data_IF_811669307682
#
_entry.id   IF_811669307682
#
_cell.length_a   1.000
_cell.length_b   1.000
_cell.length_c   1.000
_cell.angle_alpha   90.00
_cell.angle_beta   90.00
_cell.angle_gamma   90.00
#
_symmetry.space_group_name_H-M   'P 1'
#
loop_
_entity.id
_entity.type
_entity.pdbx_description
1 polymer ?
#
# COMPACT_ATOMS: atom_id res chain seq x y z
N UNK A 1 -12.94 3.07 17.77
CA UNK A 1 -11.90 2.25 17.33
C UNK A 1 -13.22 1.08 16.25
N UNK A 2 -13.16 1.76 14.55
CA UNK A 2 -13.98 1.11 13.36
C UNK A 2 -13.93 -0.21 13.39
N UNK A 3 -14.83 -0.95 13.33
CA UNK A 3 -14.80 -2.26 12.74
C UNK A 3 -14.37 -2.73 11.66
N UNK A 4 -13.97 -1.23 10.44
CA UNK A 4 -13.46 -1.49 9.36
C UNK A 4 -11.99 -1.67 9.34
N UNK A 5 -10.96 -0.91 10.56
CA UNK A 5 -9.83 -1.80 10.97
C UNK A 5 -9.50 -3.41 11.17
N UNK A 6 -10.52 -3.75 11.41
CA UNK A 6 -10.33 -5.34 11.70
C UNK A 6 -10.47 -5.95 10.66
N UNK A 7 -11.02 -5.60 9.68
CA UNK A 7 -11.07 -6.06 8.33
C UNK A 7 -9.96 -6.38 7.31
N UNK A 8 -9.21 -5.09 7.23
CA UNK A 8 -8.06 -5.09 6.61
C UNK A 8 -6.47 -5.62 7.52
N UNK A 9 -7.20 -6.00 9.05
CA UNK A 9 -6.05 -6.84 9.52
C UNK A 9 -6.46 -8.31 10.66
N UNK A 10 -7.79 -8.77 9.55
CA UNK A 10 -8.04 -10.36 10.04
C UNK A 10 -7.61 -10.75 8.13
N UNK A 11 -7.51 -10.42 7.41
CA UNK A 11 -6.88 -11.05 6.39
C UNK A 11 -4.80 -11.48 6.08
N UNK A 12 -4.34 -10.48 7.27
CA UNK A 12 -3.26 -11.10 7.66
C UNK A 12 -2.94 -12.12 8.93
N UNK A 13 -4.33 -13.05 9.68
CA UNK A 13 -4.14 -13.47 10.61
C UNK A 13 -3.93 -15.11 10.29
N UNK A 14 -2.36 -15.02 10.94
CA UNK A 14 -1.84 -16.60 10.57
C UNK A 14 -2.09 -17.91 10.99
N UNK A 15 -3.33 -18.28 10.47
CA UNK A 15 -4.16 -19.40 10.39
C UNK A 15 -5.26 -19.59 9.41
N UNK A 16 -5.40 -20.76 8.99
CA UNK A 16 -6.34 -21.58 8.02
C UNK A 16 -7.65 -21.02 9.00
N UNK A 17 -8.60 -20.44 8.26
CA UNK A 17 -9.72 -20.00 8.67
C UNK A 17 -11.09 -21.36 9.33
N UNK A 18 -11.31 -21.49 10.05
CA UNK A 18 -12.22 -22.23 10.42
C UNK A 18 -13.70 -22.32 9.59
N UNK A 19 -14.72 -23.43 9.22
CA UNK A 19 -15.85 -23.35 8.86
C UNK A 19 -16.56 -22.06 8.66
N UNK A 20 -16.73 -22.06 10.15
CA UNK A 20 -17.52 -20.79 10.61
C UNK A 20 -16.98 -19.39 9.74
N UNK A 21 -15.29 -19.28 10.06
CA UNK A 21 -14.98 -18.16 9.98
C UNK A 21 -15.05 -18.03 7.95
N UNK A 22 -14.34 -19.28 7.44
CA UNK A 22 -15.46 -19.48 5.69
C UNK A 22 -16.61 -19.02 5.19
N UNK A 23 -17.73 -19.76 5.67
CA UNK A 23 -18.93 -19.36 6.10
C UNK A 23 -19.44 -17.97 5.55
N UNK A 24 -18.81 -17.03 7.22
CA UNK A 24 -18.74 -15.69 6.94
C UNK A 24 -18.47 -14.73 5.98
N UNK A 25 -17.39 -15.48 5.38
CA UNK A 25 -16.44 -14.73 4.43
C UNK A 25 -17.25 -14.66 3.42
N UNK A 26 -17.95 -15.98 2.87
CA UNK A 26 -18.49 -16.19 1.74
C UNK A 26 -19.52 -15.15 1.78
N UNK A 27 -20.25 -15.32 3.15
CA UNK A 27 -21.23 -14.76 3.10
C UNK A 27 -21.54 -12.79 3.13
N UNK A 28 -20.12 -12.18 3.12
CA UNK A 28 -19.76 -10.67 3.26
C UNK A 28 -19.84 -10.77 1.68
N UNK A 29 -18.58 -11.22 0.99
CA UNK A 29 -18.29 -11.58 -0.34
C UNK A 29 -19.54 -11.48 -1.24
N UNK A 30 -20.44 -12.13 -1.50
CA UNK A 30 -21.78 -12.22 -1.48
C UNK A 30 -22.46 -10.88 -1.52
N UNK A 31 -22.45 -10.39 -0.39
CA UNK A 31 -23.42 -9.44 0.08
C UNK A 31 -22.73 -8.14 -0.55
N UNK A 32 -21.53 -8.19 -0.96
CA UNK A 32 -21.06 -7.35 -1.25
C UNK A 32 -20.35 -6.88 -2.98
N UNK A 33 -20.96 -8.24 -3.41
CA UNK A 33 -20.97 -8.40 -4.91
C UNK A 33 -22.73 -7.99 -5.19
N UNK A 34 -23.36 -8.00 -4.27
CA UNK A 34 -24.76 -7.89 -4.73
C UNK A 34 -24.78 -6.28 -4.74
N UNK A 35 -24.53 -5.74 -3.65
CA UNK A 35 -24.14 -4.23 -3.10
C UNK A 35 -23.56 -4.13 -4.20
N UNK A 36 -22.48 -3.74 -4.73
CA UNK A 36 -21.58 -3.54 -6.10
C UNK A 36 -22.55 -3.23 -6.90
N UNK A 37 -23.21 -4.60 -7.47
CA UNK A 37 -24.05 -4.62 -9.06
C UNK A 37 -25.20 -3.48 -8.98
N UNK A 38 -25.81 -3.51 -7.92
CA UNK A 38 -27.10 -2.24 -7.70
C UNK A 38 -25.95 -0.69 -7.64
N UNK A 39 -24.97 -0.40 -7.50
CA UNK A 39 -24.04 0.55 -7.61
C UNK A 39 -24.44 1.08 -9.11
N UNK A 40 -24.86 2.83 -9.17
CA UNK A 40 -25.38 3.67 -10.34
C UNK A 40 -23.96 3.34 -11.09
N UNK A 41 -24.09 3.73 -12.93
CA UNK A 41 -23.21 3.87 -13.99
C UNK A 41 -22.82 5.11 -13.53
N UNK A 42 -21.41 5.27 -13.91
CA UNK A 42 -21.13 6.72 -15.29
C UNK A 42 -19.99 6.20 -15.36
N UNK A 43 -20.44 6.51 -17.35
CA UNK A 43 -19.55 5.80 -18.52
C UNK A 43 -19.10 4.53 -18.17
N UNK A 44 -20.21 3.62 -17.80
CA UNK A 44 -19.89 2.46 -17.87
C UNK A 44 -19.02 1.49 -16.48
N UNK A 45 -18.98 2.66 -15.81
CA UNK A 45 -18.23 2.02 -14.47
C UNK A 45 -19.28 2.23 -13.13
N UNK A 46 -18.95 1.45 -12.47
CA UNK A 46 -19.70 1.57 -11.31
C UNK A 46 -18.98 2.57 -10.37
N UNK A 47 -20.09 3.87 -9.86
CA UNK A 47 -19.75 4.98 -9.39
C UNK A 47 -19.45 4.63 -8.08
N UNK A 48 -18.08 4.74 -7.44
CA UNK A 48 -17.58 4.52 -5.91
C UNK A 48 -17.50 6.23 -5.31
N UNK A 49 -17.93 6.56 -4.15
CA UNK A 49 -17.52 7.41 -3.21
C UNK A 49 -16.32 7.18 -2.38
N UNK A 50 -15.42 8.04 -2.44
CA UNK A 50 -14.05 7.88 -1.49
C UNK A 50 -14.12 8.63 -0.74
N UNK A 51 -13.32 8.52 1.01
CA UNK A 51 -13.49 9.26 1.95
C UNK A 51 -12.24 9.10 2.87
N UNK A 52 -11.80 10.04 3.53
CA UNK A 52 -10.46 9.41 4.70
C UNK A 52 -11.43 8.61 5.58
N UNK A 53 -10.44 8.22 6.45
CA UNK A 53 -10.88 6.89 7.58
C UNK A 53 -11.60 8.43 8.65
N UNK A 54 -12.48 7.90 9.04
CA UNK A 54 -13.21 8.66 10.01
C UNK A 54 -12.61 9.56 11.16
N UNK A 55 -12.46 10.69 11.37
CA UNK A 55 -11.90 11.95 12.20
C UNK A 55 -10.28 12.22 11.28
N UNK A 56 -10.02 12.13 9.81
CA UNK A 56 -8.87 11.93 9.34
C UNK A 56 -9.67 13.07 8.01
N UNK A 57 -8.53 13.86 7.90
CA UNK A 57 -8.55 14.76 6.61
C UNK A 57 -7.20 14.66 5.93
N UNK A 58 -6.33 13.33 6.43
CA UNK A 58 -5.45 13.17 5.71
C UNK A 58 -5.24 11.38 5.60
N UNK A 59 -4.22 11.01 4.89
CA UNK A 59 -3.95 9.47 5.04
C UNK A 59 -4.26 8.79 3.54
N UNK A 60 -4.53 7.58 3.52
CA UNK A 60 -5.90 7.23 2.21
C UNK A 60 -6.92 6.90 2.04
N UNK A 61 -7.35 7.03 0.90
CA UNK A 61 -9.01 7.03 0.44
C UNK A 61 -9.79 5.96 0.36
N UNK A 62 -10.61 5.52 1.28
CA UNK A 62 -11.27 4.32 1.73
C UNK A 62 -12.95 4.44 0.50
N UNK A 63 -13.03 3.25 0.23
CA UNK A 63 -14.47 3.21 -0.53
C UNK A 63 -15.68 3.39 0.97
N UNK A 64 -16.37 4.11 0.22
CA UNK A 64 -17.64 4.46 1.46
C UNK A 64 -18.81 3.19 1.48
N UNK A 65 -18.63 2.22 0.64
CA UNK A 65 -19.37 0.52 0.34
C UNK A 65 -18.71 -0.11 -0.35
N UNK A 66 -19.51 -1.17 -0.39
CA UNK A 66 -18.64 -2.37 -1.49
C UNK A 66 -17.95 -1.51 -2.68
N UNK A 67 -16.84 -2.30 -3.21
CA UNK A 67 -15.68 -1.50 -3.86
C UNK A 67 -14.93 -2.69 -4.38
N UNK A 68 -14.77 -2.63 -5.59
CA UNK A 68 -13.24 -3.46 -6.51
C UNK A 68 -12.17 -3.20 -5.23
N UNK A 69 -12.38 -2.15 -4.33
CA UNK A 69 -10.87 -1.74 -3.37
C UNK A 69 -11.10 -2.58 -2.58
N UNK A 70 -12.20 -3.29 -1.85
CA UNK A 70 -12.58 -4.27 -0.63
C UNK A 70 -12.86 -5.72 -0.90
N UNK A 71 -12.63 -6.05 -2.68
CA UNK A 71 -12.53 -7.36 -2.50
C UNK A 71 -11.03 -8.09 -2.54
N UNK A 72 -11.14 -9.31 -2.55
CA UNK A 72 -9.93 -9.54 -2.09
C UNK A 72 -9.36 -10.16 -3.85
N UNK A 73 -8.23 -9.94 -3.43
CA UNK A 73 -7.02 -9.83 -4.57
C UNK A 73 -7.53 -10.97 -6.05
N UNK A 74 -7.31 -12.27 -5.77
CA UNK A 74 -8.11 -13.22 -6.47
C UNK A 74 -9.47 -12.77 -7.31
N UNK A 75 -10.17 -13.07 -6.39
CA UNK A 75 -11.77 -12.43 -7.00
C UNK A 75 -11.93 -11.19 -7.61
N UNK A 76 -11.31 -9.67 -7.17
CA UNK A 76 -10.92 -8.50 -8.06
C UNK A 76 -10.26 -9.26 -9.01
N UNK A 77 -9.03 -9.39 -9.19
CA UNK A 77 -8.72 -10.05 -10.57
C UNK A 77 -9.63 -10.65 -11.74
N UNK A 78 -10.68 -12.05 -11.44
CA UNK A 78 -11.39 -12.58 -11.79
C UNK A 78 -12.47 -11.36 -12.69
N UNK A 79 -12.89 -10.30 -11.97
CA UNK A 79 -13.95 -9.86 -11.72
C UNK A 79 -13.31 -8.39 -13.18
N UNK A 80 -12.08 -8.55 -12.82
CA UNK A 80 -11.53 -7.80 -14.15
C UNK A 80 -10.45 -7.46 -15.10
N UNK A 81 -10.11 -9.08 -15.11
CA UNK A 81 -9.66 -10.26 -16.29
C UNK A 81 -10.12 -9.13 -17.84
N UNK A 82 -9.11 -8.68 -18.53
CA UNK A 82 -9.63 -8.24 -19.47
C UNK A 82 -10.92 -7.06 -19.87
N UNK A 83 -10.94 -6.66 -18.68
CA UNK A 83 -11.61 -5.58 -18.64
C UNK A 83 -11.42 -4.01 -18.27
N UNK A 84 -10.41 -4.24 -17.20
CA UNK A 84 -9.66 -2.76 -16.31
C UNK A 84 -8.09 -3.31 -16.70
N UNK A 85 -7.61 -2.35 -16.44
CA UNK A 85 -5.92 -1.89 -16.43
C UNK A 85 -5.47 -1.93 -14.75
N UNK A 86 -5.28 -2.62 -14.46
CA UNK A 86 -4.50 -2.71 -12.80
C UNK A 86 -3.24 -1.80 -12.47
N UNK A 87 -3.38 -0.44 -12.50
CA UNK A 87 -1.94 0.39 -12.23
C UNK A 87 -1.71 0.65 -10.70
N UNK A 88 -0.51 0.41 -10.35
CA UNK A 88 0.08 0.21 -9.13
C UNK A 88 1.55 1.22 -9.07
N UNK A 89 1.91 1.87 -8.23
CA UNK A 89 2.78 2.09 -7.68
C UNK A 89 4.28 0.90 -7.46
N UNK A 90 5.33 1.04 -7.52
CA UNK A 90 6.14 -0.26 -7.33
C UNK A 90 6.71 0.01 -6.31
N UNK A 91 6.54 -0.70 -5.07
CA UNK A 91 7.18 -0.61 -3.65
C UNK A 91 6.99 0.93 -2.99
N UNK A 92 6.00 1.55 -3.48
CA UNK A 92 5.43 2.99 -3.21
C UNK A 92 6.01 3.06 -1.59
N UNK A 93 5.66 2.77 -0.45
CA UNK A 93 5.98 3.49 0.65
C UNK A 93 7.78 3.62 0.77
N UNK A 94 8.38 2.24 0.07
CA UNK A 94 9.44 2.42 0.29
C UNK A 94 10.47 3.56 0.02
N UNK A 95 10.14 3.94 -1.74
CA UNK A 95 10.45 5.23 -2.08
C UNK A 95 9.87 6.34 -1.88
N UNK A 96 9.12 6.53 -0.93
CA UNK A 96 8.51 7.86 0.06
C UNK A 96 9.10 7.78 0.73
N UNK A 97 9.17 6.77 1.58
CA UNK A 97 10.04 6.93 2.82
C UNK A 97 12.09 7.35 2.47
N UNK A 98 12.25 6.57 1.16
CA UNK A 98 13.32 7.20 1.15
C UNK A 98 13.91 8.42 0.10
N UNK A 99 12.63 8.84 -0.44
CA UNK A 99 12.38 10.68 -0.57
C UNK A 99 12.44 11.26 0.87
N UNK A 100 11.85 10.91 1.75
CA UNK A 100 11.90 11.97 2.93
C UNK A 100 12.88 11.74 3.77
N UNK A 101 13.30 10.86 3.77
CA UNK A 101 14.90 10.53 3.95
C UNK A 101 15.93 11.62 3.45
N UNK A 102 16.31 11.38 1.99
CA UNK A 102 17.08 12.35 1.19
C UNK A 102 16.36 13.58 1.19
N UNK A 103 15.09 14.07 1.74
CA UNK A 103 14.71 15.83 1.98
C UNK A 103 15.27 16.27 3.11
N UNK A 104 15.48 15.41 4.01
CA UNK A 104 15.75 16.10 5.36
C UNK A 104 17.41 15.52 5.72
N UNK A 105 18.35 14.87 4.86
CA UNK A 105 19.37 14.84 5.13
C UNK A 105 19.89 13.72 5.80
N UNK A 106 18.95 12.68 5.95
CA UNK A 106 18.74 11.54 6.49
C UNK A 106 19.07 10.40 5.38
N UNK A 107 20.44 9.93 6.10
CA UNK A 107 21.40 8.37 5.32
C UNK A 107 20.05 7.20 5.57
N UNK A 108 20.20 6.63 4.55
CA UNK A 108 19.13 5.48 4.76
C UNK A 108 19.69 4.20 3.41
N UNK A 109 20.85 3.80 3.76
CA UNK A 109 21.65 2.71 2.73
C UNK A 109 21.09 1.46 2.36
N UNK A 110 20.63 0.68 3.61
CA UNK A 110 19.78 -0.42 3.29
C UNK A 110 18.60 0.04 2.62
N UNK A 111 17.49 0.84 2.97
CA UNK A 111 16.59 1.26 2.41
C UNK A 111 16.36 1.48 0.76
N UNK A 112 17.38 2.20 0.82
CA UNK A 112 18.03 2.47 -0.47
C UNK A 112 19.12 1.14 -1.63
N UNK A 113 19.37 0.51 -0.37
CA UNK A 113 19.95 -1.11 -1.25
C UNK A 113 18.62 -1.78 -1.65
N UNK A 114 17.36 -2.09 -0.45
CA UNK A 114 16.68 -2.99 -0.56
C UNK A 114 15.57 -2.35 -2.59
N UNK A 115 15.34 -0.98 -2.30
CA UNK A 115 15.01 -0.56 -3.02
C UNK A 115 15.53 -1.01 -4.71
N UNK A 116 17.06 -0.98 -4.69
CA UNK A 116 18.01 -1.46 -5.92
C UNK A 116 17.88 -2.25 -5.95
N UNK A 117 18.08 -3.29 -5.39
CA UNK A 117 18.46 -4.88 -5.19
C UNK A 117 17.60 -5.65 -4.85
N UNK A 118 16.31 -4.84 -4.99
CA UNK A 118 14.93 -5.86 -4.11
C UNK A 118 14.65 -7.23 -4.86
N UNK A 119 14.66 -7.59 -5.66
CA UNK A 119 14.39 -9.08 -5.92
C UNK A 119 15.93 -10.25 -5.53
N UNK A 120 16.94 -9.07 -5.54
CA UNK A 120 18.04 -10.09 -4.85
C UNK A 120 18.29 -9.87 -3.50
N UNK A 121 17.25 -9.51 -2.87
CA UNK A 121 17.17 -9.28 -1.66
C UNK A 121 16.46 -10.32 -0.74
N UNK A 122 15.59 -10.14 -1.74
CA UNK A 122 14.08 -11.05 -1.51
C UNK A 122 14.49 -12.79 -1.93
N UNK A 123 15.22 -12.93 -2.74
CA UNK A 123 15.40 -13.95 -3.24
C UNK A 123 16.59 -15.25 -2.01
N UNK A 124 17.37 -14.05 -1.90
CA UNK A 124 18.25 -14.28 -1.10
C UNK A 124 17.80 -14.85 0.54
N UNK A 125 16.93 -14.12 1.07
CA UNK A 125 16.63 -14.16 2.31
C UNK A 125 15.22 -15.10 2.45
N UNK A 126 14.41 -15.65 1.39
CA UNK A 126 14.08 -16.59 1.11
C UNK A 126 14.17 -18.18 0.93
N UNK A 127 15.33 -18.10 0.18
CA UNK A 127 15.91 -19.35 0.10
C UNK A 127 16.98 -19.62 1.17
N UNK A 128 17.51 -18.77 2.37
CA UNK A 128 18.32 -18.77 3.52
C UNK A 128 17.00 -19.07 4.34
N UNK A 129 15.84 -19.08 4.21
CA UNK A 129 15.08 -19.41 5.52
C UNK A 129 13.50 -19.88 4.84
N UNK A 130 13.95 -21.36 3.93
CA UNK A 130 12.89 -21.55 3.09
C UNK A 130 11.40 -20.93 3.02
N UNK A 131 12.10 -20.11 2.84
CA UNK A 131 9.96 -18.99 2.46
C UNK A 131 10.19 -18.87 1.10
N UNK A 132 9.00 -18.81 1.15
CA UNK A 132 8.27 -18.34 -0.56
C UNK A 132 8.76 -16.24 -0.57
N UNK A 133 9.58 -15.82 -1.68
CA UNK A 133 9.22 -14.30 -2.05
C UNK A 133 8.26 -13.79 -1.34
N UNK A 134 6.83 -14.24 -1.48
CA UNK A 134 6.31 -13.20 -1.30
C UNK A 134 5.96 -13.25 0.66
N UNK A 135 6.05 -14.49 1.33
CA UNK A 135 6.53 -13.78 2.06
C UNK A 135 7.14 -13.46 3.14
N UNK A 136 8.78 -13.11 2.50
CA UNK A 136 9.65 -12.35 2.83
C UNK A 136 9.17 -10.97 2.58
N UNK A 137 8.37 -10.75 1.42
CA UNK A 137 7.88 -9.36 1.05
C UNK A 137 7.38 -8.87 2.51
N UNK A 138 6.12 -9.44 3.25
CA UNK A 138 5.32 -9.57 3.98
C UNK A 138 6.30 -8.80 5.29
N UNK A 139 7.30 -10.12 5.71
CA UNK A 139 8.31 -9.67 6.60
C UNK A 139 9.21 -8.34 6.39
N UNK A 140 9.65 -8.05 5.57
CA UNK A 140 10.64 -6.47 5.16
C UNK A 140 9.52 -5.65 5.52
N UNK A 141 8.12 -5.49 4.84
CA UNK A 141 6.92 -4.60 5.02
C UNK A 141 6.80 -4.38 5.94
N UNK A 142 6.44 -5.48 7.26
CA UNK A 142 6.10 -5.42 9.07
C UNK A 142 7.53 -4.55 8.97
N UNK A 143 8.82 -5.15 9.24
CA UNK A 143 10.05 -4.59 10.31
C UNK A 143 10.17 -3.43 9.36
N UNK A 144 10.02 -2.48 7.81
CA UNK A 144 9.75 -1.29 8.01
C UNK A 144 8.82 -0.55 8.67
N UNK A 145 8.29 -1.22 9.50
CA UNK A 145 6.89 -0.32 10.07
C UNK A 145 7.27 -0.80 11.94
N UNK A 146 8.53 -1.06 12.24
CA UNK A 146 9.03 -1.66 13.24
C UNK A 146 8.46 -2.95 14.03
N UNK A 147 7.93 -3.83 13.30
CA UNK A 147 7.36 -4.88 13.75
C UNK A 147 8.93 -5.85 13.70
N UNK A 148 8.81 -7.22 14.45
CA UNK A 148 9.64 -8.22 14.25
C UNK A 148 9.83 -8.96 13.18
N UNK A 149 11.03 -9.31 13.18
CA UNK A 149 11.39 -10.05 11.67
C UNK A 149 11.47 -11.69 11.75
N UNK A 150 9.66 -11.87 11.68
CA UNK A 150 9.06 -13.22 11.47
C UNK A 150 8.25 -13.50 10.60
N UNK A 151 7.69 -14.70 10.41
CA UNK A 151 7.02 -15.22 9.25
C UNK A 151 5.95 -16.54 10.37
N UNK A 152 5.01 -16.35 10.27
CA UNK A 152 4.16 -17.28 10.95
C UNK A 152 4.55 -17.57 12.60
N UNK A 153 5.19 -16.49 12.89
CA UNK A 153 5.90 -16.80 14.70
C UNK A 153 6.89 -16.95 14.91
N UNK A 154 7.64 -17.69 13.63
CA UNK A 154 9.15 -17.91 13.36
C UNK A 154 9.80 -16.79 12.93
N UNK A 155 11.18 -16.91 13.76
CA UNK A 155 12.05 -15.70 13.50
C UNK A 155 12.66 -16.42 12.30
N UNK A 156 12.85 -14.60 11.47
CA UNK A 156 13.48 -14.65 9.82
C UNK A 156 14.82 -14.63 9.93
N UNK A 157 15.99 -15.50 10.19
CA UNK A 157 17.07 -15.37 10.11
C UNK A 157 18.11 -14.95 8.97
N UNK A 158 18.62 -13.37 8.63
CA UNK A 158 19.39 -12.24 7.92
C UNK A 158 19.97 -11.42 8.72
N UNK A 159 21.01 -11.00 8.51
CA UNK A 159 22.14 -10.44 8.64
C UNK A 159 22.01 -8.86 8.54
N UNK A 160 21.23 -8.77 7.45
CA UNK A 160 20.99 -7.73 6.77
C UNK A 160 19.46 -6.97 7.53
N UNK A 161 18.59 -7.98 7.41
CA UNK A 161 17.31 -7.61 7.52
C UNK A 161 16.86 -7.44 9.53
N UNK A 162 18.09 -7.52 9.93
CA UNK A 162 18.53 -6.90 11.16
C UNK A 162 19.12 -6.00 11.09
N UNK A 163 19.90 -5.56 10.56
CA UNK A 163 20.65 -4.43 10.53
C UNK A 163 19.87 -3.05 9.77
N UNK A 164 18.85 -3.79 8.66
CA UNK A 164 17.67 -3.29 8.47
C UNK A 164 16.56 -2.64 9.07
N UNK A 165 16.79 -3.25 10.21
CA UNK A 165 15.32 -3.23 11.66
C UNK A 165 15.89 -1.86 12.09
N UNK A 166 17.07 -1.72 12.43
CA UNK A 166 18.03 -0.91 12.99
C UNK A 166 17.58 0.32 12.40
N UNK A 167 17.91 0.38 10.89
CA UNK A 167 18.35 1.42 10.13
C UNK A 167 16.43 1.96 10.25
N UNK A 168 15.92 1.46 10.25
CA UNK A 168 14.27 1.49 9.72
C UNK A 168 13.81 2.44 11.08
N UNK A 169 14.12 1.59 12.28
CA UNK A 169 13.95 2.32 13.72
C UNK A 169 14.87 3.97 14.14
N UNK A 170 15.59 4.22 13.19
CA UNK A 170 16.66 4.61 13.02
C UNK A 170 15.88 6.37 12.60
N UNK A 171 15.87 5.87 11.19
CA UNK A 171 15.20 6.54 10.12
C UNK A 171 14.06 7.27 11.19
N UNK A 172 12.76 6.64 11.28
CA UNK A 172 11.85 6.30 11.94
C UNK A 172 11.91 7.72 13.57
N UNK A 173 13.09 7.60 14.26
CA UNK A 173 13.20 8.54 14.95
C UNK A 173 13.53 10.21 14.52
N UNK A 174 14.49 9.92 13.73
CA UNK A 174 15.02 11.33 12.81
C UNK A 174 13.45 11.94 12.12
N UNK A 175 12.70 11.00 11.46
CA UNK A 175 11.50 11.79 10.93
C UNK A 175 10.66 12.48 11.68
N UNK A 176 10.58 11.31 12.32
CA UNK A 176 8.99 11.61 13.36
C UNK A 176 8.56 11.94 14.85
N UNK A 177 10.51 11.58 15.14
CA UNK A 177 10.36 11.13 16.69
C UNK A 177 11.51 12.43 17.19
N UNK A 178 11.54 13.47 17.22
CA UNK A 178 11.90 14.79 17.80
C UNK A 178 11.03 15.72 17.99
N UNK A 179 11.28 16.63 18.93
CA UNK A 179 10.49 17.94 18.64
C UNK A 179 10.45 18.51 17.50
N UNK A 180 11.77 18.70 16.46
CA UNK A 180 11.85 19.44 15.89
C UNK A 180 11.79 18.54 14.40
N UNK A 181 11.22 17.47 14.36
CA UNK A 181 10.68 17.13 12.99
C UNK A 181 9.80 17.45 12.53
N UNK A 182 9.68 17.75 11.22
CA UNK A 182 8.48 18.22 10.40
C UNK A 182 7.00 17.16 10.53
N UNK A 183 7.22 16.24 10.74
CA UNK A 183 6.23 15.21 11.18
C UNK A 183 5.93 14.53 12.79
N UNK A 184 6.31 15.67 14.02
CA UNK A 184 6.44 15.09 15.11
C UNK A 184 5.17 15.28 15.54
N UNK A 185 3.62 15.98 15.29
CA UNK A 185 2.42 16.09 15.33
C UNK A 185 1.85 14.69 15.14
N UNK A 186 2.10 13.96 14.01
CA UNK A 186 1.92 12.91 13.70
C UNK A 186 1.91 11.53 14.66
N UNK A 187 2.62 11.73 15.36
CA UNK A 187 3.42 10.68 16.89
C UNK A 187 2.32 11.51 17.99
N UNK A 188 2.12 12.73 18.07
CA UNK A 188 1.38 12.90 19.65
C UNK A 188 0.19 13.04 19.29
N UNK A 189 -0.57 12.69 18.29
CA UNK A 189 -1.97 12.52 17.43
C UNK A 189 -2.66 10.73 17.53
N UNK A 190 -0.99 10.10 17.79
CA UNK A 190 -1.45 8.58 17.37
C UNK A 190 -1.92 7.72 18.86
N UNK A 191 -2.84 7.09 18.33
CA UNK A 191 -3.34 6.23 19.97
C UNK A 191 -2.63 4.66 19.88
N UNK A 192 -1.91 5.00 18.85
CA UNK A 192 -1.37 3.25 18.70
C UNK A 192 -0.21 2.89 19.66
N UNK A 193 0.18 1.31 20.42
CA UNK A 193 0.96 1.03 21.01
C UNK A 193 2.75 1.36 20.68
N UNK A 194 2.39 1.73 18.95
CA UNK A 194 3.70 1.92 18.46
C UNK A 194 3.41 3.38 17.53
N UNK A 195 3.99 4.28 18.39
CA UNK A 195 2.65 5.76 17.86
C UNK A 195 4.16 5.98 17.00
N UNK A 196 5.26 6.14 17.03
CA UNK A 196 6.48 6.13 16.06
C UNK A 196 6.17 6.19 14.76
N UNK A 197 6.40 4.58 14.72
CA UNK A 197 6.42 4.02 13.09
C UNK A 197 4.99 4.15 12.56
N UNK A 198 3.74 4.55 13.70
CA UNK A 198 2.17 4.43 12.84
C UNK A 198 2.45 6.07 12.40
N UNK A 199 2.94 6.66 12.85
CA UNK A 199 3.40 8.33 12.46
C UNK A 199 4.18 8.50 10.74
N UNK A 200 5.20 6.98 10.94
CA UNK A 200 5.95 7.22 9.74
C UNK A 200 5.21 6.02 8.66
N UNK A 201 4.02 5.42 8.99
CA UNK A 201 3.20 5.07 7.93
C UNK A 201 2.18 5.88 7.41
N UNK A 202 1.72 6.54 8.69
CA UNK A 202 0.35 8.14 8.11
C UNK A 202 1.24 8.76 6.69
N UNK A 203 2.47 9.15 7.29
CA UNK A 203 3.22 10.42 6.22
C UNK A 203 3.43 9.50 5.11
N UNK A 204 3.93 8.02 4.98
CA UNK A 204 4.07 7.43 3.68
C UNK A 204 2.56 7.38 3.16
N UNK A 205 1.17 6.90 3.70
CA UNK A 205 0.10 7.30 3.11
C UNK A 205 -0.16 8.09 2.93
N UNK A 206 -0.18 9.52 3.20
CA UNK A 206 -0.39 10.64 2.83
C UNK A 206 0.12 11.21 1.69
N UNK A 207 1.89 11.36 0.93
CA UNK A 207 2.50 11.04 0.32
C UNK A 207 2.04 9.81 -0.78
N UNK A 208 1.55 9.01 -0.52
CA UNK A 208 0.55 8.28 -1.42
C UNK A 208 -0.35 8.51 -2.11
N UNK A 209 -1.34 8.91 -0.95
CA UNK A 209 -2.74 9.57 -1.85
C UNK A 209 -2.49 10.97 -2.51
N UNK A 210 -1.56 11.72 -2.22
CA UNK A 210 -1.46 12.66 -2.97
C UNK A 210 -0.52 12.40 -4.61
N UNK A 211 0.14 11.62 -4.39
CA UNK A 211 0.76 11.07 -5.59
C UNK A 211 -0.44 10.08 -6.55
N UNK A 212 -1.05 9.34 -5.94
CA UNK A 212 -2.35 8.91 -6.49
C UNK A 212 -3.19 10.09 -7.23
N UNK A 213 -3.80 11.43 -6.30
CA UNK A 213 -4.23 12.18 -6.88
C UNK A 213 -3.54 13.22 -8.43
N UNK A 214 -2.13 12.82 -8.19
CA UNK A 214 -1.84 13.76 -9.32
C UNK A 214 -1.44 12.70 -10.73
N UNK A 215 -1.60 11.29 -10.59
CA UNK A 215 -1.54 10.25 -11.45
C UNK A 215 -3.14 10.28 -11.86
N UNK A 216 -4.20 10.59 -11.33
CA UNK A 216 -5.43 10.56 -11.54
C UNK A 216 -5.71 11.87 -12.55
N UNK A 217 -5.15 12.99 -11.83
CA UNK A 217 -5.34 14.23 -13.22
C UNK A 217 -4.71 14.23 -14.31
N UNK A 218 -3.81 13.33 -14.49
CA UNK A 218 -3.37 13.42 -16.23
C UNK A 218 -4.18 12.33 -17.10
N UNK A 219 -4.80 11.69 -16.74
CA UNK A 219 -5.97 10.72 -17.21
C UNK A 219 -6.91 11.53 -18.59
N UNK A 220 -6.55 11.11 -19.46
CA UNK A 220 -7.35 11.64 -20.80
C UNK A 220 -8.72 11.33 -20.43
N UNK A 221 -9.74 12.48 -21.41
CA UNK A 221 -11.27 12.21 -20.63
C UNK A 221 -12.10 10.99 -21.33
N UNK A 222 -11.15 10.23 -22.51
CA UNK A 222 -11.69 8.87 -22.53
C UNK A 222 -11.35 7.99 -21.82
N UNK A 223 -10.80 8.18 -20.63
CA UNK A 223 -10.40 6.75 -19.65
C UNK A 223 -11.14 6.80 -18.43
N UNK A 224 -11.17 6.51 -17.28
CA UNK A 224 -11.61 6.58 -15.75
C UNK A 224 -11.36 5.43 -15.42
N UNK A 225 -10.81 6.08 -13.64
CA UNK A 225 -10.56 5.00 -12.64
C UNK A 225 -12.00 4.79 -12.39
N UNK A 226 -12.07 3.32 -12.55
CA UNK A 226 -13.02 2.45 -12.07
C UNK A 226 -12.79 2.04 -10.75
N UNK A 227 -11.96 2.07 -10.12
CA UNK A 227 -11.91 2.13 -8.82
C UNK A 227 -10.40 2.45 -8.39
N UNK A 228 -9.91 2.85 -6.96
CA UNK A 228 -8.87 3.39 -6.20
C UNK A 228 -8.64 1.52 -5.70
N UNK A 229 -7.21 1.64 -5.40
CA UNK A 229 -6.24 0.32 -4.71
C UNK A 229 -5.36 1.13 -4.05
N UNK A 230 -5.39 2.08 -3.30
CA UNK A 230 -4.24 2.42 -2.17
C UNK A 230 -3.46 2.69 -3.45
N UNK A 231 -1.83 2.59 -3.41
CA UNK A 231 -0.87 2.82 -4.45
C UNK A 231 -1.22 2.62 -5.39
N UNK A 232 -2.78 2.12 -5.87
CA UNK A 232 -2.67 2.16 -7.52
C UNK A 232 -4.64 2.34 -8.03
N UNK A 233 -4.79 1.96 -8.84
CA UNK A 233 -6.32 2.29 -9.23
C UNK A 233 -6.13 1.67 -10.30
N UNK A 234 -7.54 1.19 -10.86
CA UNK A 234 -7.94 0.20 -11.93
C UNK A 234 -8.39 1.52 -13.00
N UNK A 235 -7.72 1.37 -14.47
CA UNK A 235 -8.05 2.11 -15.56
C UNK A 235 -9.40 1.56 -16.41
N UNK A 236 -10.60 1.64 -16.52
CA UNK A 236 -11.53 1.53 -17.60
C UNK A 236 -11.21 2.89 -18.75
N UNK A 237 -11.46 1.68 -20.15
CA UNK A 237 -11.11 2.23 -21.20
C UNK A 237 -9.46 1.84 -22.24
N UNK A 238 -9.21 2.41 -23.03
CA UNK A 238 -8.01 2.28 -23.55
C UNK A 238 -6.82 2.48 -22.62
N UNK A 239 -5.65 2.08 -22.78
CA UNK A 239 -4.70 2.36 -22.36
C UNK A 239 -3.99 3.25 -23.28
N UNK A 240 -3.71 4.28 -22.43
CA UNK A 240 -2.91 5.52 -23.21
C UNK A 240 -1.45 5.10 -23.20
N UNK A 241 -0.39 4.96 -24.49
CA UNK A 241 0.63 5.20 -24.40
C UNK A 241 1.32 5.51 -23.61
N UNK A 242 2.58 5.02 -23.18
CA UNK A 242 3.60 5.61 -21.88
C UNK A 242 2.71 6.19 -20.69
N UNK A 243 1.34 6.07 -20.30
CA UNK A 243 0.64 6.47 -18.93
C UNK A 243 1.43 6.43 -18.10
N UNK A 244 2.17 5.38 -17.95
CA UNK A 244 2.60 4.98 -16.49
C UNK A 244 4.30 5.97 -16.81
N UNK A 245 5.16 6.29 -17.19
CA UNK A 245 5.82 6.82 -17.33
C UNK A 245 5.46 8.81 -16.80
N UNK A 246 4.90 9.07 -17.98
CA UNK A 246 3.76 10.33 -17.76
C UNK A 246 3.19 10.21 -16.09
N UNK A 247 2.70 9.87 -15.33
CA UNK A 247 2.36 9.67 -14.27
C UNK A 247 3.65 9.70 -13.42
N UNK A 248 4.53 9.18 -13.67
CA UNK A 248 5.84 8.86 -12.81
C UNK A 248 6.44 10.25 -13.15
N UNK A 249 6.87 10.82 -14.64
CA UNK A 249 7.46 12.03 -14.15
C UNK A 249 6.85 13.47 -13.78
N UNK A 250 5.63 13.13 -13.81
CA UNK A 250 4.50 14.33 -13.22
C UNK A 250 4.71 14.07 -11.27
N UNK A 251 4.61 13.33 -11.56
CA UNK A 251 4.72 13.33 -9.58
C UNK A 251 6.02 13.26 -9.04
N UNK A 252 7.38 13.28 -10.15
CA UNK A 252 8.67 13.50 -9.62
C UNK A 252 8.34 15.16 -9.74
N UNK A 253 7.80 15.71 -11.18
CA UNK A 253 7.94 17.06 -10.87
C UNK A 253 7.33 17.98 -9.60
N UNK A 254 6.09 17.37 -9.27
CA UNK A 254 5.45 17.76 -8.27
C UNK A 254 5.61 18.19 -6.95
N UNK A 255 6.39 16.63 -6.74
CA UNK A 255 6.77 16.23 -5.62
C UNK A 255 8.02 16.31 -4.75
N UNK A 256 9.15 15.78 -5.96
CA UNK A 256 10.17 15.29 -5.90
C UNK A 256 10.45 13.95 -5.73
N UNK A 257 9.05 13.23 -5.59
CA UNK A 257 9.65 11.48 -5.38
C UNK A 257 9.20 10.57 -6.82
N UNK A 258 10.21 10.17 -7.10
CA UNK A 258 10.53 8.78 -8.41
C UNK A 258 9.94 7.87 -7.88
N UNK A 259 8.24 7.69 -8.00
CA UNK A 259 7.34 6.51 -7.73
C UNK A 259 7.12 6.10 -9.26
N UNK A 260 7.88 5.12 -9.68
CA UNK A 260 7.28 4.51 -10.92
C UNK A 260 5.94 3.59 -10.84
N UNK A 261 5.51 3.66 -12.11
CA UNK A 261 3.79 2.91 -12.39
C UNK A 261 4.27 1.85 -12.81
N UNK A 262 3.58 0.81 -12.50
CA UNK A 262 3.25 -0.26 -13.40
C UNK A 262 1.97 -0.79 -13.68
N UNK A 263 1.62 -1.58 -14.95
CA UNK A 263 0.12 -2.57 -15.22
C UNK A 263 0.68 -3.84 -14.54
N UNK A 264 -0.19 -4.06 -13.11
CA UNK A 264 0.36 -5.70 -12.81
C UNK A 264 -0.67 -6.31 -13.78
N UNK A 265 0.19 -7.94 -14.29
CA UNK A 265 -0.92 -8.58 -15.17
C UNK A 265 -1.82 -9.57 -13.74
N UNK A 266 -2.92 -9.16 -14.82
CA UNK A 266 -3.88 -9.68 -13.96
C UNK A 266 -4.02 -10.94 -14.14
N UNK A 267 -3.45 -12.04 -13.17
CA UNK A 267 -3.04 -13.73 -13.18
C UNK A 267 -4.43 -13.92 -12.43
#
# INVERSE_FOLDING_TARGET
MDRRHKAGILAESDGNPNEHQKSLLKRNLYNDLKTYKSLPRVYGCRLVRYNFASNSKFGRLFAGGASLQTFPRDFRAALTCGLLHDLDMVNCHMHIIAHCCRSHGIDCPLLTEYIACREAVLSRIAMANGLMRDDVKSVILKVTYGGRATYNSRPVHDTWLGMYAMECKRIAKQLCGSAESPHADLVTKSKTSNPLFSAVSKLACGVENCALGIALSILPTTTQAAALAFDGFMLCGDMPAGLQERMTDKIYEKIGARLPFVEKAIR
#
